data_IF_543304153061
#
_entry.id   IF_543304153061
#
_cell.length_a   1.000
_cell.length_b   1.000
_cell.length_c   1.000
_cell.angle_alpha   90.00
_cell.angle_beta   90.00
_cell.angle_gamma   90.00
#
_symmetry.space_group_name_H-M   'P 1'
#
loop_
_entity.id
_entity.type
_entity.pdbx_description
1 polymer ?
#
# COMPACT_ATOMS: atom_id res chain seq x y z
N UNK A 1 -9.94 -19.15 -8.56
CA UNK A 1 -9.43 -17.62 -7.66
C UNK A 1 -9.09 -16.86 -8.45
N UNK A 2 -10.11 -15.52 -8.72
CA UNK A 2 -9.71 -13.99 -9.36
C UNK A 2 -8.20 -14.00 -9.06
N UNK A 3 -7.75 -13.61 -9.41
CA UNK A 3 -6.64 -12.87 -9.83
C UNK A 3 -6.59 -11.44 -9.34
N UNK A 4 -6.31 -10.94 -8.26
CA UNK A 4 -6.49 -9.26 -8.20
C UNK A 4 -5.45 -8.50 -9.22
N UNK A 5 -6.13 -7.38 -9.99
CA UNK A 5 -5.23 -6.78 -10.57
C UNK A 5 -4.81 -5.25 -10.28
N UNK A 6 -3.71 -5.38 -10.93
CA UNK A 6 -2.82 -4.06 -10.05
C UNK A 6 -3.92 -2.91 -9.56
N UNK A 7 -4.80 -2.16 -10.81
CA UNK A 7 -5.86 -1.51 -10.72
C UNK A 7 -6.48 -1.32 -9.71
N UNK A 8 -7.29 -2.77 -9.18
CA UNK A 8 -8.09 -3.23 -8.25
C UNK A 8 -7.72 -3.14 -7.17
N UNK A 9 -5.75 -3.58 -7.23
CA UNK A 9 -5.35 -3.68 -5.59
C UNK A 9 -4.94 -1.97 -5.16
N UNK A 10 -5.24 -1.04 -6.22
CA UNK A 10 -4.52 0.42 -6.09
C UNK A 10 -5.88 1.22 -5.49
N UNK A 11 -6.72 0.80 -6.02
CA UNK A 11 -8.16 1.40 -5.96
C UNK A 11 -8.64 0.54 -4.33
N UNK A 12 -8.47 -0.41 -3.79
CA UNK A 12 -8.55 -1.15 -2.70
C UNK A 12 -7.53 -0.05 -1.41
N UNK A 13 -6.42 -0.29 -1.66
CA UNK A 13 -5.27 0.60 -0.81
C UNK A 13 -5.80 2.36 -0.82
N UNK A 14 -6.32 2.72 -2.30
CA UNK A 14 -6.39 4.13 -1.81
C UNK A 14 -7.59 4.16 -0.82
N UNK A 15 -8.80 3.44 -1.05
CA UNK A 15 -10.11 3.55 -0.17
C UNK A 15 -9.77 3.12 1.47
N UNK A 16 -9.50 2.46 1.82
CA UNK A 16 -8.45 2.19 2.81
C UNK A 16 -7.80 3.25 3.67
N UNK A 17 -7.07 3.89 2.70
CA UNK A 17 -5.86 5.02 2.68
C UNK A 17 -7.36 5.91 3.29
N UNK A 18 -8.15 6.34 2.53
CA UNK A 18 -8.70 7.42 2.54
C UNK A 18 -9.64 7.38 3.87
N UNK A 19 -10.31 5.92 3.96
CA UNK A 19 -11.19 6.03 5.31
C UNK A 19 -9.97 6.08 6.43
N UNK A 20 -9.16 5.68 6.63
CA UNK A 20 -8.47 5.74 7.68
C UNK A 20 -8.06 6.89 8.12
N UNK A 21 -7.75 7.79 7.05
CA UNK A 21 -7.99 9.38 7.38
C UNK A 21 -9.03 9.87 7.86
N UNK A 22 -10.33 10.05 7.42
CA UNK A 22 -11.24 10.25 7.52
C UNK A 22 -11.52 9.76 9.20
N UNK A 23 -11.10 8.88 9.21
CA UNK A 23 -11.29 7.83 11.12
C UNK A 23 -9.93 9.02 11.74
N UNK A 24 -9.26 8.79 11.31
CA UNK A 24 -8.20 9.63 12.29
C UNK A 24 -8.60 11.15 12.46
N UNK A 25 -9.19 11.83 11.78
CA UNK A 25 -9.52 13.08 11.70
C UNK A 25 -10.72 13.00 12.43
N UNK A 26 -12.11 12.12 12.34
CA UNK A 26 -13.09 12.10 13.09
C UNK A 26 -12.76 11.60 14.49
N UNK A 27 -11.65 10.71 15.11
CA UNK A 27 -11.89 10.32 16.66
C UNK A 27 -10.19 11.42 17.06
N UNK A 28 -9.63 12.01 16.39
CA UNK A 28 -8.59 13.18 16.58
C UNK A 28 -7.54 11.49 17.22
N UNK A 29 -6.99 10.52 16.33
CA UNK A 29 -6.54 9.47 16.55
C UNK A 29 -5.80 9.50 15.63
N UNK A 30 -4.34 10.39 15.16
CA UNK A 30 -3.56 10.33 14.30
C UNK A 30 -3.08 9.15 13.65
N UNK A 31 -2.86 8.20 14.64
CA UNK A 31 -2.18 6.45 14.22
C UNK A 31 -3.05 6.03 13.20
N UNK A 32 -4.52 6.17 13.24
CA UNK A 32 -5.57 5.27 12.24
C UNK A 32 -4.68 5.44 11.12
N UNK A 33 -4.11 6.67 10.09
CA UNK A 33 -3.87 6.97 8.65
C UNK A 33 -2.48 6.15 8.49
N UNK A 34 -1.77 6.26 10.10
CA UNK A 34 -0.97 5.02 9.85
C UNK A 34 -0.67 3.66 9.40
N UNK A 35 -1.94 3.44 10.17
CA UNK A 35 -1.95 1.36 10.35
C UNK A 35 -2.65 1.53 8.58
N UNK A 36 -3.63 2.39 8.15
CA UNK A 36 -4.23 2.31 7.00
C UNK A 36 -3.22 2.85 5.94
N UNK A 37 -1.79 3.40 5.90
CA UNK A 37 -1.12 3.34 5.19
C UNK A 37 -0.42 2.07 5.45
N UNK A 38 -0.19 1.97 6.28
CA UNK A 38 0.73 0.52 6.49
C UNK A 38 0.33 -0.60 6.23
N UNK A 39 -0.68 -1.08 6.24
CA UNK A 39 -1.99 -1.75 5.75
C UNK A 39 -1.68 -1.68 4.75
N UNK A 40 -2.20 -0.49 3.29
CA UNK A 40 -1.65 -0.61 2.02
C UNK A 40 -0.29 -0.80 1.67
N UNK A 41 0.48 -0.96 2.35
CA UNK A 41 2.29 -0.95 1.85
C UNK A 41 2.28 -2.81 1.99
N UNK A 42 1.45 -3.09 3.00
CA UNK A 42 1.89 -4.32 3.22
C UNK A 42 1.25 -5.38 2.55
N UNK A 43 -0.04 -4.86 1.55
CA UNK A 43 -0.76 -5.59 0.88
C UNK A 43 -0.12 -5.86 -0.81
N UNK A 44 0.92 -5.07 -0.99
CA UNK A 44 1.96 -4.90 -1.89
C UNK A 44 3.36 -6.20 -1.69
N UNK A 45 3.83 -6.20 -0.51
CA UNK A 45 4.44 -7.34 -0.04
C UNK A 45 4.09 -8.40 0.05
N UNK A 46 2.65 -8.85 0.32
CA UNK A 46 2.03 -10.47 0.62
C UNK A 46 1.68 -10.59 -1.03
N UNK A 47 0.76 -9.41 -1.47
CA UNK A 47 0.73 -10.13 -2.74
C UNK A 47 1.26 -8.75 -3.97
N UNK A 48 2.38 -8.85 -4.10
CA UNK A 48 2.87 -8.02 -5.63
C UNK A 48 1.91 -8.26 -6.71
N UNK A 49 1.68 -7.72 -7.31
CA UNK A 49 1.16 -7.32 -9.09
C UNK A 49 2.13 -6.03 -9.48
N UNK A 50 2.44 -6.18 -10.64
CA UNK A 50 2.57 -5.87 -11.95
C UNK A 50 1.53 -4.95 -12.27
N UNK A 51 1.42 -4.04 -12.96
CA UNK A 51 0.85 -3.11 -13.92
C UNK A 51 0.86 -4.16 -15.19
N UNK A 52 -0.57 -4.08 -16.19
CA UNK A 52 -0.13 -4.96 -17.38
C UNK A 52 0.49 -4.09 -18.31
N UNK A 53 0.59 -2.96 -18.39
CA UNK A 53 1.84 -2.37 -19.24
C UNK A 53 3.08 -2.34 -19.01
N UNK A 54 3.64 -3.02 -17.82
CA UNK A 54 5.12 -3.26 -17.76
C UNK A 54 5.47 -4.22 -18.11
N UNK A 55 5.47 -4.80 -19.48
CA UNK A 55 6.37 -5.39 -20.17
C UNK A 55 7.58 -5.28 -20.80
N UNK A 56 8.40 -4.94 -20.24
CA UNK A 56 9.83 -4.72 -19.89
C UNK A 56 10.37 -5.27 -19.28
N UNK A 57 11.58 -6.00 -18.77
CA UNK A 57 12.71 -6.53 -17.47
C UNK A 57 11.93 -8.17 -17.35
N UNK A 58 12.61 -8.34 -16.42
CA UNK A 58 12.60 -10.23 -15.93
C UNK A 58 10.89 -9.95 -15.00
N UNK A 59 10.49 -10.66 -15.26
CA UNK A 59 9.09 -10.47 -14.66
C UNK A 59 9.23 -10.92 -12.86
N UNK A 60 9.90 -11.43 -12.18
CA UNK A 60 10.45 -12.42 -11.28
C UNK A 60 11.12 -10.76 -10.23
N UNK A 61 12.43 -10.03 -11.55
CA UNK A 61 12.77 -8.60 -10.81
C UNK A 61 11.53 -7.70 -10.17
N UNK A 62 11.26 -7.38 -11.65
CA UNK A 62 9.74 -6.75 -11.17
C UNK A 62 8.94 -7.02 -10.31
N UNK A 63 8.65 -8.04 -9.81
CA UNK A 63 7.91 -8.53 -8.36
C UNK A 63 8.47 -8.47 -7.38
N UNK A 64 9.63 -7.97 -7.30
CA UNK A 64 10.76 -7.94 -5.96
C UNK A 64 10.65 -6.68 -5.93
N UNK A 65 10.64 -5.65 -7.25
CA UNK A 65 10.66 -4.05 -6.63
C UNK A 65 9.57 -3.91 -6.29
N UNK A 66 8.51 -4.36 -6.58
CA UNK A 66 7.00 -4.16 -6.06
C UNK A 66 6.86 -4.36 -4.65
N UNK A 67 7.66 -5.59 -4.17
CA UNK A 67 7.78 -6.09 -2.79
C UNK A 67 8.65 -5.01 -1.97
N UNK A 68 9.69 -5.10 -2.40
CA UNK A 68 10.58 -3.72 -1.60
C UNK A 68 10.00 -2.55 -1.48
N UNK A 69 9.33 -1.90 -2.74
CA UNK A 69 8.23 -1.17 -2.53
C UNK A 69 6.99 -0.97 -1.35
N UNK A 70 6.23 -1.90 -1.44
CA UNK A 70 5.31 -2.67 -0.49
C UNK A 70 6.19 -2.13 0.90
N UNK A 71 7.39 -2.84 1.37
CA UNK A 71 8.66 -2.68 2.47
C UNK A 71 8.69 -1.50 3.11
N UNK A 72 8.92 -0.70 1.66
CA UNK A 72 9.69 1.09 1.99
C UNK A 72 8.12 1.42 2.84
N UNK A 73 7.12 1.51 1.76
CA UNK A 73 6.18 2.50 2.03
C UNK A 73 5.57 1.99 3.30
N UNK A 74 5.65 0.72 3.84
CA UNK A 74 5.01 -0.15 5.20
C UNK A 74 6.11 0.32 6.28
N UNK A 75 7.40 0.44 6.13
CA UNK A 75 8.33 1.05 7.01
C UNK A 75 7.91 2.86 6.92
N UNK A 76 8.01 3.60 6.30
CA UNK A 76 7.84 4.86 5.84
C UNK A 76 6.59 4.78 6.46
N UNK A 77 5.40 4.34 6.56
CA UNK A 77 4.18 4.28 7.39
C UNK A 77 4.31 4.58 8.66
N UNK A 78 4.95 3.37 9.31
CA UNK A 78 5.47 3.32 10.85
C UNK A 78 5.84 4.18 11.18
N UNK A 79 6.96 4.80 10.21
CA UNK A 79 7.85 5.69 10.78
C UNK A 79 7.38 6.84 10.74
N UNK A 80 6.43 7.52 10.43
CA UNK A 80 5.81 8.70 9.86
C UNK A 80 5.32 9.06 11.40
N UNK A 81 5.69 8.77 12.54
CA UNK A 81 5.14 9.52 13.72
C UNK A 81 4.74 11.29 13.40
N UNK A 82 3.23 11.42 13.34
CA UNK A 82 2.32 12.44 12.63
C UNK A 82 2.85 13.37 13.91
N UNK A 83 3.56 14.12 14.19
CA UNK A 83 3.70 15.58 14.99
C UNK A 83 3.06 16.89 14.07
N UNK A 84 1.95 16.58 13.04
CA UNK A 84 1.88 17.37 12.10
C UNK A 84 -0.08 17.57 12.37
#
# INVERSE_FOLDING_TARGET
>A
MKRITFGAQMLICFVVIAVGDCAATAFDIPILFNIASALGGAAFVLHPVLPAWVTWGDKKTMLNAVRVGGVLATALALLTRFNV
#
